data_IF_225334671128
#
_entry.id   IF_225334671128
#
_cell.length_a   1.000
_cell.length_b   1.000
_cell.length_c   1.000
_cell.angle_alpha   90.00
_cell.angle_beta   90.00
_cell.angle_gamma   90.00
#
_symmetry.space_group_name_H-M   'P 1'
#
loop_
_entity.id
_entity.type
_entity.pdbx_description
1 polymer ?
#
# COMPACT_ATOMS: atom_id res chain seq x y z
N UNK A 1 -15.70 -7.44 7.65
CA UNK A 1 -14.86 -7.59 8.84
C UNK A 1 -15.58 -7.03 10.36
N UNK A 2 -14.99 -7.27 11.17
CA UNK A 2 -15.58 -6.68 12.33
C UNK A 2 -15.21 -5.61 13.11
N UNK A 3 -14.88 -4.38 12.02
CA UNK A 3 -14.76 -3.19 12.22
C UNK A 3 -15.90 -2.27 12.99
N UNK A 4 -17.20 -2.70 12.05
CA UNK A 4 -18.34 -1.72 13.25
C UNK A 4 -18.64 -2.13 14.40
N UNK A 5 -18.30 -3.56 14.66
CA UNK A 5 -18.15 -4.06 16.22
C UNK A 5 -17.27 -3.64 17.04
N UNK A 6 -15.62 -3.57 16.60
CA UNK A 6 -14.72 -2.73 17.30
C UNK A 6 -15.15 -1.21 17.42
N UNK A 7 -15.53 -0.34 16.55
CA UNK A 7 -15.68 0.72 16.78
C UNK A 7 -16.95 0.60 17.83
N UNK A 8 -17.69 0.36 18.00
CA UNK A 8 -18.74 0.03 19.08
C UNK A 8 -18.15 -0.65 20.46
N UNK A 9 -16.79 -0.93 20.49
CA UNK A 9 -15.79 -1.05 21.70
C UNK A 9 -16.03 -2.72 22.03
N UNK A 10 -16.73 -3.46 20.97
CA UNK A 10 -16.78 -4.70 20.89
C UNK A 10 -15.61 -5.88 20.64
N UNK A 11 -15.33 -7.26 21.20
CA UNK A 11 -14.38 -7.61 20.51
C UNK A 11 -14.89 -8.10 19.62
N UNK A 12 -13.64 -8.62 18.81
CA UNK A 12 -13.99 -9.59 17.17
C UNK A 12 -14.55 -10.60 17.09
N UNK A 13 -16.03 -11.12 16.16
CA UNK A 13 -16.40 -12.28 16.58
C UNK A 13 -15.80 -13.65 16.66
N UNK A 14 -14.34 -13.62 15.85
CA UNK A 14 -13.48 -15.39 16.12
C UNK A 14 -13.47 -14.94 17.88
N UNK A 15 -12.45 -13.70 18.62
CA UNK A 15 -12.35 -13.85 19.66
C UNK A 15 -13.21 -14.09 20.83
N UNK A 16 -14.54 -13.74 19.97
CA UNK A 16 -16.31 -13.54 21.27
C UNK A 16 -16.29 -15.10 21.00
N UNK A 17 -15.75 -16.13 20.10
CA UNK A 17 -16.76 -17.20 19.97
C UNK A 17 -15.96 -18.64 20.59
N UNK A 18 -14.26 -17.82 20.59
CA UNK A 18 -13.18 -18.88 21.25
C UNK A 18 -13.55 -18.91 22.47
N UNK A 19 -13.93 -20.42 23.19
CA UNK A 19 -14.00 -20.74 24.49
C UNK A 19 -13.35 -21.18 25.24
N UNK A 20 -12.23 -21.19 24.67
CA UNK A 20 -11.15 -21.52 25.51
C UNK A 20 -10.16 -20.42 25.33
N UNK A 21 -10.33 -19.44 24.70
CA UNK A 21 -9.72 -18.10 24.81
C UNK A 21 -8.37 -18.17 24.01
N UNK A 22 -8.23 -19.24 23.06
CA UNK A 22 -6.74 -19.28 22.11
C UNK A 22 -7.15 -18.10 21.47
N UNK A 23 -7.83 -17.15 20.97
CA UNK A 23 -8.21 -16.16 20.01
C UNK A 23 -8.59 -14.53 20.98
N UNK A 24 -7.40 -14.02 21.03
CA UNK A 24 -7.22 -12.89 21.61
C UNK A 24 -7.21 -11.64 20.72
N UNK A 25 -7.64 -10.29 21.11
CA UNK A 25 -8.02 -9.14 20.69
C UNK A 25 -7.72 -7.95 21.31
N UNK A 26 -6.84 -7.15 20.92
CA UNK A 26 -6.63 -5.69 21.04
C UNK A 26 -5.31 -5.23 20.79
N UNK A 27 -4.25 -4.22 20.59
CA UNK A 27 -3.93 -3.49 20.36
C UNK A 27 -2.47 -4.29 20.22
N UNK A 28 -1.61 -3.64 19.27
CA UNK A 28 -0.17 -4.60 19.09
C UNK A 28 0.66 -4.96 20.00
N UNK A 29 0.75 -3.62 20.61
CA UNK A 29 1.23 -3.49 22.38
C UNK A 29 0.71 -4.41 22.97
N UNK A 30 -0.46 -4.51 23.80
CA UNK A 30 -1.05 -5.43 24.54
C UNK A 30 -1.04 -6.96 24.01
N UNK A 31 -1.36 -7.53 22.82
CA UNK A 31 -1.18 -8.77 22.56
C UNK A 31 0.27 -9.51 22.36
N UNK A 32 1.17 -8.44 22.25
CA UNK A 32 2.39 -8.82 22.22
C UNK A 32 2.85 -8.94 23.86
N UNK A 33 2.37 -8.35 24.52
CA UNK A 33 2.90 -8.42 26.46
C UNK A 33 2.19 -9.36 26.23
N UNK A 34 0.65 -9.83 26.17
CA UNK A 34 0.06 -11.06 26.68
C UNK A 34 0.73 -12.48 26.40
N UNK A 35 1.40 -12.34 24.80
CA UNK A 35 1.94 -13.39 23.55
C UNK A 35 3.50 -13.60 24.94
N UNK A 36 4.35 -12.61 25.02
CA UNK A 36 5.28 -13.21 25.45
C UNK A 36 5.09 -13.37 26.94
N UNK A 37 3.85 -12.67 27.82
CA UNK A 37 3.85 -13.51 29.16
C UNK A 37 3.44 -14.97 29.20
N UNK A 38 2.43 -15.96 27.81
CA UNK A 38 2.38 -16.61 28.26
C UNK A 38 3.83 -18.09 27.56
N UNK A 39 4.72 -17.01 26.84
CA UNK A 39 5.88 -18.16 26.56
C UNK A 39 6.67 -18.24 28.04
N UNK A 40 6.68 -17.02 28.94
CA UNK A 40 7.23 -17.17 30.17
C UNK A 40 6.57 -18.04 31.00
N UNK A 41 4.91 -18.10 31.07
CA UNK A 41 4.75 -18.78 31.75
C UNK A 41 4.35 -20.35 31.81
N UNK A 42 4.51 -20.73 30.68
CA UNK A 42 4.63 -22.21 29.86
C UNK A 42 5.75 -22.36 29.23
N UNK A 43 7.03 -23.13 29.90
CA UNK A 43 8.08 -23.62 28.99
C UNK A 43 7.25 -24.46 27.39
N UNK A 44 6.50 -25.19 27.85
CA UNK A 44 5.68 -26.01 27.05
C UNK A 44 5.72 -25.23 25.35
N UNK A 45 5.72 -23.96 25.29
CA UNK A 45 5.59 -23.15 24.01
C UNK A 45 7.08 -22.99 23.41
N UNK A 46 7.22 -23.05 22.41
CA UNK A 46 8.07 -22.97 21.61
C UNK A 46 8.44 -21.49 21.80
N UNK A 47 9.54 -20.88 21.92
CA UNK A 47 10.07 -19.61 22.49
C UNK A 47 10.13 -18.56 21.21
N UNK A 48 9.03 -18.49 20.72
CA UNK A 48 9.20 -17.52 19.57
C UNK A 48 7.73 -17.26 19.06
N UNK A 49 7.34 -16.20 18.69
CA UNK A 49 6.19 -15.54 18.40
C UNK A 49 6.32 -14.99 16.61
N UNK A 50 5.39 -16.13 15.93
CA UNK A 50 5.13 -16.00 14.82
C UNK A 50 4.68 -14.41 14.06
N UNK A 51 4.97 -13.79 13.48
CA UNK A 51 3.80 -12.60 12.95
C UNK A 51 4.90 -11.46 13.17
N UNK A 52 6.07 -11.50 13.85
CA UNK A 52 6.48 -10.35 14.73
C UNK A 52 7.58 -9.82 13.85
N UNK A 53 8.11 -10.79 12.66
CA UNK A 53 9.58 -10.39 11.60
C UNK A 53 9.04 -10.64 10.64
N UNK A 54 8.42 -11.94 10.29
CA UNK A 54 7.62 -12.09 9.47
C UNK A 54 7.03 -11.24 8.02
N UNK A 55 7.51 -11.04 6.68
CA UNK A 55 7.30 -10.00 5.47
C UNK A 55 7.14 -8.43 6.26
N UNK A 56 7.94 -8.49 7.02
CA UNK A 56 7.92 -6.84 7.75
C UNK A 56 7.51 -6.74 8.82
N UNK A 57 6.39 -7.78 9.92
CA UNK A 57 5.70 -7.83 10.70
C UNK A 57 4.05 -7.70 10.14
N UNK A 58 3.52 -9.01 10.84
CA UNK A 58 2.43 -8.75 10.27
C UNK A 58 1.09 -8.19 11.68
N UNK A 59 0.06 -8.17 11.39
CA UNK A 59 -1.03 -7.67 12.54
C UNK A 59 -1.46 -9.16 13.08
N UNK A 60 -1.29 -10.34 12.87
CA UNK A 60 -1.67 -11.86 13.76
C UNK A 60 -0.54 -12.01 14.10
N UNK A 61 -0.86 -12.77 15.24
CA UNK A 61 0.69 -13.44 15.95
C UNK A 61 0.43 -14.39 16.75
N UNK A 62 0.97 -15.63 16.15
CA UNK A 62 0.80 -17.16 16.43
C UNK A 62 1.61 -17.18 17.62
N UNK A 63 1.15 -18.04 18.77
CA UNK A 63 1.86 -18.53 19.60
C UNK A 63 1.43 -20.19 19.54
N UNK A 64 2.31 -21.44 19.75
CA UNK A 64 2.46 -22.59 19.37
C UNK A 64 3.37 -23.58 20.34
N UNK A 65 2.87 -25.03 20.83
CA UNK A 65 3.73 -25.81 21.33
C UNK A 65 4.47 -26.26 20.64
N UNK A 66 4.62 -26.69 19.41
CA UNK A 66 4.80 -26.96 18.22
C UNK A 66 5.72 -26.17 16.61
N UNK A 67 6.87 -26.37 16.70
CA UNK A 67 7.70 -25.79 15.80
C UNK A 67 6.76 -25.06 14.84
N UNK A 68 6.42 -24.06 14.11
CA UNK A 68 5.73 -23.50 13.46
C UNK A 68 5.94 -24.14 11.80
N UNK A 69 7.39 -24.66 11.29
CA UNK A 69 7.90 -25.06 10.42
C UNK A 69 7.08 -26.73 10.12
N UNK A 70 7.13 -27.13 11.19
CA UNK A 70 6.38 -28.46 11.07
C UNK A 70 5.17 -28.71 11.38
N UNK A 71 4.16 -27.22 11.45
CA UNK A 71 2.69 -27.24 10.62
C UNK A 71 2.45 -26.74 9.86
N UNK A 72 3.57 -26.38 9.03
CA UNK A 72 3.84 -25.67 7.38
C UNK A 72 3.55 -24.75 7.36
N UNK A 73 4.03 -23.24 8.35
CA UNK A 73 4.38 -22.37 8.09
C UNK A 73 5.93 -22.10 7.66
N UNK A 74 5.97 -21.27 6.85
CA UNK A 74 7.22 -21.38 6.31
C UNK A 74 8.38 -20.36 6.64
N UNK A 75 9.51 -20.61 7.39
CA UNK A 75 10.96 -20.37 8.16
C UNK A 75 11.39 -18.87 6.69
N UNK A 76 11.04 -19.07 5.54
CA UNK A 76 11.97 -18.31 4.52
C UNK A 76 10.82 -16.91 4.62
N UNK A 77 10.01 -16.95 5.34
CA UNK A 77 8.80 -15.37 5.32
C UNK A 77 9.58 -14.63 6.30
N UNK A 78 10.80 -14.49 7.05
CA UNK A 78 11.54 -13.68 7.95
C UNK A 78 12.63 -13.33 7.39
N UNK A 79 13.02 -13.33 6.17
CA UNK A 79 13.66 -12.53 5.29
C UNK A 79 13.26 -11.95 4.11
N UNK A 80 11.31 -11.84 3.76
CA UNK A 80 11.14 -11.60 2.78
C UNK A 80 11.19 -9.97 3.17
N UNK A 81 11.47 -9.57 2.34
CA UNK A 81 10.60 -7.94 2.09
C UNK A 81 9.36 -7.97 2.00
N UNK A 82 8.56 -7.01 3.03
CA UNK A 82 7.37 -6.29 3.30
C UNK A 82 6.64 -6.09 2.19
N UNK A 83 5.83 -7.21 1.79
CA UNK A 83 4.90 -6.93 0.63
C UNK A 83 4.29 -5.13 0.35
N UNK A 84 4.09 -4.41 1.22
CA UNK A 84 3.72 -2.61 1.60
C UNK A 84 4.87 -2.48 0.96
N UNK A 85 6.14 -2.70 0.97
CA UNK A 85 6.59 -1.55 0.47
C UNK A 85 7.01 -1.56 -1.23
N UNK A 86 6.61 -2.24 -1.70
CA UNK A 86 6.56 -2.38 -3.45
C UNK A 86 5.41 -1.21 -3.70
N UNK A 87 4.41 -1.80 -2.95
CA UNK A 87 2.85 -0.61 -3.17
C UNK A 87 2.89 0.41 -3.04
N UNK A 88 3.61 1.03 -1.89
CA UNK A 88 4.47 2.49 -0.88
C UNK A 88 4.81 2.74 -2.07
N UNK A 89 6.14 2.45 -2.73
CA UNK A 89 6.92 2.89 -3.57
C UNK A 89 6.06 3.38 -5.15
N UNK A 90 5.53 2.39 -5.92
CA UNK A 90 4.86 2.58 -6.73
C UNK A 90 3.75 3.86 -6.43
N UNK A 91 2.79 3.91 -5.48
CA UNK A 91 2.15 4.83 -5.16
C UNK A 91 2.75 5.83 -4.81
N UNK A 92 3.86 6.07 -4.21
CA UNK A 92 4.29 7.25 -4.02
C UNK A 92 4.87 7.43 -4.93
N UNK A 93 5.02 7.53 -6.00
CA UNK A 93 6.04 7.68 -7.35
C UNK A 93 4.67 7.93 -8.16
N UNK A 94 3.90 7.64 -8.60
CA UNK A 94 2.70 7.74 -9.45
C UNK A 94 2.17 9.66 -9.13
N UNK A 95 2.02 10.07 -8.46
CA UNK A 95 2.02 11.45 -8.62
C UNK A 95 2.84 12.45 -8.91
N UNK A 96 4.59 11.93 -8.80
CA UNK A 96 4.88 12.80 -9.37
C UNK A 96 5.16 12.27 -11.26
N UNK A 97 5.12 10.79 -10.98
CA UNK A 97 4.73 10.91 -12.97
C UNK A 97 3.92 11.30 -13.45
N UNK A 98 2.87 11.57 -12.44
CA UNK A 98 1.50 12.28 -13.62
C UNK A 98 2.10 13.66 -13.86
N UNK A 99 2.67 14.18 -12.60
CA UNK A 99 2.81 16.14 -13.25
C UNK A 99 3.56 16.34 -14.00
N UNK A 100 5.13 15.42 -13.73
CA UNK A 100 6.06 15.71 -14.51
C UNK A 100 5.30 15.22 -15.95
N UNK A 101 5.18 14.48 -16.38
CA UNK A 101 4.56 13.77 -17.62
C UNK A 101 3.37 14.90 -18.61
N UNK A 102 2.43 15.09 -17.28
CA UNK A 102 1.17 15.98 -17.88
C UNK A 102 1.73 17.76 -17.94
N UNK A 103 3.14 17.52 -17.66
CA UNK A 103 3.67 19.12 -17.23
C UNK A 103 4.26 19.38 -19.15
N UNK A 104 5.12 18.19 -19.37
CA UNK A 104 5.15 17.83 -20.91
C UNK A 104 4.42 18.13 -21.51
N UNK A 105 3.27 17.09 -21.69
CA UNK A 105 2.33 17.36 -22.84
C UNK A 105 1.42 18.32 -22.79
N UNK A 106 1.52 19.24 -21.38
CA UNK A 106 0.38 20.51 -21.50
C UNK A 106 1.42 21.54 -22.38
N UNK A 107 3.13 20.92 -22.42
CA UNK A 107 3.74 21.94 -22.90
C UNK A 107 3.87 22.12 -24.23
N UNK A 108 4.09 20.95 -24.94
CA UNK A 108 3.82 20.21 -26.20
C UNK A 108 2.55 20.33 -26.56
N UNK A 109 1.54 20.39 -26.39
CA UNK A 109 -0.05 20.88 -26.83
C UNK A 109 0.27 22.10 -26.90
N UNK A 110 0.78 23.21 -25.83
CA UNK A 110 0.74 24.51 -26.20
C UNK A 110 1.28 25.20 -27.59
N UNK A 111 2.64 24.11 -27.38
CA UNK A 111 3.17 24.69 -28.76
C UNK A 111 2.95 24.48 -29.98
N UNK A 112 2.41 22.75 -30.01
CA UNK A 112 1.33 22.73 -30.99
C UNK A 112 0.42 23.38 -31.74
N UNK A 113 -0.14 23.99 -30.37
CA UNK A 113 -1.39 24.83 -30.65
C UNK A 113 -0.94 26.11 -31.01
N UNK A 114 -0.16 26.64 -30.62
CA UNK A 114 0.66 28.09 -31.32
C UNK A 114 0.95 27.63 -32.74
N UNK A 115 1.58 27.36 -32.95
CA UNK A 115 2.27 27.02 -34.21
C UNK A 115 0.83 26.88 -35.28
N UNK A 116 -0.39 25.77 -35.11
CA UNK A 116 -1.18 26.20 -36.09
C UNK A 116 -1.93 27.54 -35.83
N UNK A 117 -1.77 28.32 -34.80
CA UNK A 117 -2.68 29.89 -35.16
C UNK A 117 -1.58 30.66 -35.64
N UNK A 118 -0.36 30.81 -35.52
CA UNK A 118 0.45 31.49 -36.38
C UNK A 118 0.92 31.07 -37.90
N UNK A 119 0.77 29.66 -38.31
CA UNK A 119 0.13 29.55 -39.50
C UNK A 119 -1.45 29.26 -40.17
N UNK A 120 -2.06 30.17 -39.58
CA UNK A 120 -3.13 30.34 -39.91
C UNK A 120 -3.03 32.20 -40.06
N UNK A 121 -2.75 33.05 -39.50
CA UNK A 121 -2.21 34.00 -39.60
C UNK A 121 -1.47 34.30 -40.37
N UNK A 122 -0.37 33.58 -40.42
CA UNK A 122 0.65 33.82 -41.99
C UNK A 122 -0.36 33.55 -43.49
N UNK A 123 -1.47 32.66 -43.27
CA UNK A 123 -1.90 32.11 -44.61
C UNK A 123 -3.26 33.15 -44.89
N UNK A 124 -3.36 33.50 -43.41
CA UNK A 124 -4.52 35.31 -43.77
C UNK A 124 -3.33 36.15 -44.80
N UNK A 125 -2.69 36.59 -44.37
CA UNK A 125 -1.33 37.77 -44.44
C UNK A 125 -1.11 37.65 -46.36
N UNK A 126 -0.66 36.68 -46.75
CA UNK A 126 -0.44 36.02 -48.00
C UNK A 126 -1.62 35.79 -48.91
N UNK A 127 -2.82 35.60 -48.40
CA UNK A 127 -3.74 36.07 -49.02
C UNK A 127 -4.66 37.47 -49.60
N UNK A 128 -3.92 38.45 -48.58
CA UNK A 128 -4.66 39.40 -48.72
C UNK A 128 -3.17 40.62 -49.38
N UNK A 129 -2.19 40.07 -49.33
CA UNK A 129 -0.68 40.40 -50.03
C UNK A 129 -1.19 40.29 -51.73
N UNK A 130 -2.00 39.29 -51.62
CA UNK A 130 -1.95 38.76 -53.08
C UNK A 130 -3.12 39.24 -53.68
N UNK A 131 -4.31 39.13 -53.34
CA UNK A 131 -5.26 40.55 -53.48
C UNK A 131 -4.97 41.53 -53.84
N UNK A 132 -3.89 42.52 -53.16
CA UNK A 132 -3.29 43.77 -53.04
C UNK A 132 -2.46 44.20 -53.98
N UNK A 133 -1.73 43.25 -54.62
CA UNK A 133 -0.92 43.03 -56.31
C UNK A 133 -1.44 42.93 -56.99
N UNK A 134 -3.08 42.63 -57.40
CA UNK A 134 -3.36 42.20 -58.43
C UNK A 134 -4.69 43.06 -59.19
N UNK A 135 -4.09 44.47 -58.59
CA UNK A 135 -5.03 45.91 -58.95
C UNK A 135 -3.48 47.31 -59.66
#
# INVERSE_FOLDING_TARGET
MCAERVKQGMKTACAEACPVGATVFGTRSEILAEAWKRLRDDPAYVQRIYGTEELGGTSVFYVSDVDFEKIGFKATAKDAEPLRTLTATAMGDAPTVVMVGGSILAGLYWITQRRKEVALVEAQEREANTNKGGR
#
